data_IF_440371349165
#
_entry.id   IF_440371349165
#
_cell.length_a   1.000
_cell.length_b   1.000
_cell.length_c   1.000
_cell.angle_alpha   90.00
_cell.angle_beta   90.00
_cell.angle_gamma   90.00
#
_symmetry.space_group_name_H-M   'P 1'
#
loop_
_entity.id
_entity.type
_entity.pdbx_description
1 polymer ?
#
# COMPACT_ATOMS: atom_id res chain seq x y z
N UNK A 1 -77.75 -62.16 -51.23
CA UNK A 1 -77.64 -62.77 -49.81
C UNK A 1 -76.82 -62.34 -49.59
N UNK A 2 -77.01 -62.35 -47.94
CA UNK A 2 -75.80 -61.50 -47.22
C UNK A 2 -74.44 -61.34 -47.56
N UNK A 3 -73.33 -60.21 -47.01
CA UNK A 3 -73.53 -59.56 -45.77
C UNK A 3 -72.62 -58.64 -45.56
N UNK A 4 -72.44 -58.16 -44.30
CA UNK A 4 -71.89 -57.05 -43.78
C UNK A 4 -71.23 -55.71 -44.25
N UNK A 5 -71.24 -55.10 -43.60
CA UNK A 5 -70.38 -53.56 -43.44
C UNK A 5 -68.89 -53.62 -43.69
N UNK A 6 -68.24 -52.62 -43.85
CA UNK A 6 -67.49 -51.66 -42.30
C UNK A 6 -67.58 -50.28 -42.75
N UNK A 7 -67.77 -49.55 -41.86
CA UNK A 7 -67.28 -48.61 -40.97
C UNK A 7 -66.22 -47.97 -41.18
N UNK A 8 -66.66 -46.57 -41.44
CA UNK A 8 -65.63 -45.78 -41.91
C UNK A 8 -64.74 -45.44 -40.70
N UNK A 9 -63.20 -45.04 -40.58
CA UNK A 9 -62.15 -44.43 -39.91
C UNK A 9 -61.94 -43.21 -40.00
N UNK A 10 -62.34 -42.75 -38.72
CA UNK A 10 -62.11 -41.23 -38.52
C UNK A 10 -60.58 -41.24 -37.84
N UNK A 11 -60.00 -39.64 -38.81
CA UNK A 11 -58.53 -39.84 -38.32
C UNK A 11 -58.34 -39.27 -36.95
N UNK A 12 -57.72 -39.64 -36.29
CA UNK A 12 -57.68 -38.96 -34.81
C UNK A 12 -56.84 -37.74 -35.16
N UNK A 13 -57.43 -36.34 -34.59
CA UNK A 13 -56.86 -35.22 -34.67
C UNK A 13 -55.50 -35.35 -33.77
N UNK A 14 -54.71 -34.91 -34.13
CA UNK A 14 -53.04 -35.25 -33.51
C UNK A 14 -52.85 -34.14 -32.43
N UNK A 15 -52.98 -34.07 -31.16
CA UNK A 15 -53.50 -33.64 -30.16
C UNK A 15 -51.55 -32.24 -30.15
N UNK A 16 -51.77 -31.58 -30.37
CA UNK A 16 -50.33 -30.53 -30.34
C UNK A 16 -50.04 -30.58 -29.23
N UNK A 17 -48.35 -30.59 -28.71
CA UNK A 17 -47.63 -31.44 -27.82
C UNK A 17 -47.80 -30.26 -26.32
N UNK A 18 -48.26 -30.27 -25.39
CA UNK A 18 -48.40 -29.08 -24.61
C UNK A 18 -46.60 -29.11 -23.80
N UNK A 19 -46.13 -28.97 -24.95
CA UNK A 19 -44.81 -28.33 -23.79
C UNK A 19 -44.72 -27.35 -22.91
N UNK A 20 -45.04 -27.95 -21.77
CA UNK A 20 -45.54 -28.25 -20.31
C UNK A 20 -44.07 -26.89 -20.30
N UNK A 21 -43.74 -26.10 -20.16
CA UNK A 21 -42.64 -24.79 -19.47
C UNK A 21 -43.51 -25.08 -18.12
N UNK A 22 -42.85 -25.70 -17.02
CA UNK A 22 -43.12 -25.76 -15.77
C UNK A 22 -42.39 -24.28 -14.94
N UNK A 23 -43.12 -23.56 -14.33
CA UNK A 23 -43.45 -22.55 -13.65
C UNK A 23 -41.35 -21.94 -13.10
N UNK A 24 -40.94 -23.29 -12.10
CA UNK A 24 -40.27 -23.84 -11.98
C UNK A 24 -39.04 -24.20 -12.70
N UNK A 25 -39.06 -24.82 -13.96
CA UNK A 25 -38.32 -24.52 -14.86
C UNK A 25 -37.92 -23.60 -15.04
N UNK A 26 -39.02 -22.49 -16.00
CA UNK A 26 -38.77 -20.91 -15.98
C UNK A 26 -38.03 -20.01 -14.98
N UNK A 27 -38.25 -19.94 -13.53
CA UNK A 27 -37.74 -19.63 -12.46
C UNK A 27 -36.48 -20.15 -12.54
N UNK A 28 -36.38 -21.22 -12.84
CA UNK A 28 -34.39 -21.88 -12.19
C UNK A 28 -33.55 -21.19 -13.21
N UNK A 29 -33.93 -21.82 -14.91
CA UNK A 29 -33.56 -21.17 -15.74
C UNK A 29 -33.33 -19.40 -15.91
N UNK A 30 -34.36 -18.88 -15.56
CA UNK A 30 -34.07 -17.40 -15.00
C UNK A 30 -32.97 -17.12 -14.13
N UNK A 31 -32.70 -18.28 -12.54
CA UNK A 31 -31.83 -17.37 -12.15
C UNK A 31 -30.41 -18.31 -12.16
N UNK A 32 -30.68 -19.11 -13.47
CA UNK A 32 -29.48 -19.93 -13.54
C UNK A 32 -28.55 -18.82 -14.96
N UNK A 33 -29.32 -18.17 -15.49
CA UNK A 33 -28.92 -17.41 -16.59
C UNK A 33 -28.57 -15.75 -15.62
N UNK A 34 -29.06 -15.26 -14.61
CA UNK A 34 -28.99 -14.21 -14.41
C UNK A 34 -27.35 -14.52 -13.74
N UNK A 35 -27.47 -15.66 -12.90
CA UNK A 35 -26.02 -16.35 -12.23
C UNK A 35 -24.81 -16.32 -13.36
N UNK A 36 -25.32 -16.53 -14.58
CA UNK A 36 -24.08 -16.92 -16.13
C UNK A 36 -23.62 -15.89 -15.96
N UNK A 37 -25.04 -14.62 -16.52
CA UNK A 37 -24.51 -13.06 -16.44
C UNK A 37 -23.73 -12.45 -15.12
N UNK A 38 -23.77 -12.62 -13.83
CA UNK A 38 -22.92 -12.29 -13.07
C UNK A 38 -21.30 -12.70 -12.96
N UNK A 39 -20.80 -13.74 -13.08
CA UNK A 39 -20.08 -14.97 -13.50
C UNK A 39 -19.75 -14.27 -15.07
N UNK A 40 -19.77 -14.52 -15.37
CA UNK A 40 -19.17 -13.74 -17.09
C UNK A 40 -18.72 -12.37 -16.79
N UNK A 41 -19.79 -11.31 -15.93
CA UNK A 41 -19.61 -9.87 -15.85
C UNK A 41 -18.17 -9.54 -15.05
N UNK A 42 -18.48 -10.68 -13.94
CA UNK A 42 -17.43 -10.80 -13.26
C UNK A 42 -16.34 -11.23 -13.72
N UNK A 43 -16.26 -11.99 -14.32
CA UNK A 43 -14.71 -12.76 -14.64
C UNK A 43 -14.12 -11.33 -15.89
N UNK A 44 -14.73 -11.09 -16.78
CA UNK A 44 -14.84 -9.50 -17.66
C UNK A 44 -13.80 -8.41 -16.72
N UNK A 45 -14.72 -7.94 -15.95
CA UNK A 45 -14.37 -7.15 -14.73
C UNK A 45 -12.92 -7.27 -14.36
N UNK A 46 -12.70 -8.89 -13.90
CA UNK A 46 -11.37 -9.10 -13.37
C UNK A 46 -10.24 -9.33 -14.19
N UNK A 47 -11.02 -9.89 -15.00
CA UNK A 47 -10.13 -9.59 -16.42
C UNK A 47 -9.12 -8.39 -16.79
N UNK A 48 -10.25 -7.43 -16.98
CA UNK A 48 -9.86 -5.77 -17.06
C UNK A 48 -8.75 -5.11 -16.31
N UNK A 49 -9.74 -5.17 -15.10
CA UNK A 49 -9.41 -4.87 -13.36
C UNK A 49 -7.32 -5.18 -13.68
N UNK A 50 -6.90 -6.78 -14.06
CA UNK A 50 -6.11 -7.07 -13.86
C UNK A 50 -5.16 -6.99 -15.14
N UNK A 51 -5.52 -6.75 -16.19
CA UNK A 51 -4.60 -6.14 -17.28
C UNK A 51 -4.54 -4.71 -17.03
N UNK A 52 -5.36 -3.80 -16.70
CA UNK A 52 -4.92 -2.75 -16.17
C UNK A 52 -4.19 -2.49 -15.35
N UNK A 53 -4.25 -2.85 -14.10
CA UNK A 53 -3.35 -3.00 -13.25
C UNK A 53 -1.79 -3.59 -13.24
N UNK A 54 -1.59 -4.15 -14.34
CA UNK A 54 -0.70 -4.75 -14.97
C UNK A 54 0.07 -3.85 -15.96
N UNK A 55 -0.62 -2.97 -16.63
CA UNK A 55 -0.36 -1.82 -17.70
C UNK A 55 0.69 -1.09 -17.72
N UNK A 56 1.62 -0.40 -18.69
CA UNK A 56 2.23 0.56 -18.54
C UNK A 56 1.57 1.72 -17.88
N UNK A 57 1.84 2.69 -16.61
CA UNK A 57 1.21 3.63 -15.99
C UNK A 57 1.79 4.79 -17.00
N UNK A 58 0.74 6.02 -16.64
CA UNK A 58 0.74 7.16 -17.26
C UNK A 58 2.01 8.54 -17.11
N UNK A 59 3.05 7.76 -16.46
CA UNK A 59 4.04 8.24 -15.75
C UNK A 59 5.42 8.54 -16.74
N UNK A 60 5.05 9.77 -17.61
CA UNK A 60 6.47 9.78 -19.17
C UNK A 60 7.52 9.43 -18.76
N UNK A 61 8.28 10.42 -17.59
CA UNK A 61 9.52 10.14 -16.93
C UNK A 61 9.53 9.57 -15.62
N UNK A 62 11.01 9.22 -14.99
CA UNK A 62 10.92 9.32 -13.91
C UNK A 62 9.93 10.50 -12.55
N UNK A 63 9.74 10.36 -11.69
CA UNK A 63 9.40 11.46 -10.85
C UNK A 63 9.36 11.04 -8.99
N UNK A 64 10.04 12.16 -8.35
CA UNK A 64 10.35 11.51 -6.90
C UNK A 64 8.59 12.34 -6.18
N UNK A 65 8.10 11.45 -5.36
CA UNK A 65 6.76 12.14 -4.90
C UNK A 65 7.01 11.55 -3.04
N UNK A 66 6.38 12.76 -2.78
CA UNK A 66 6.69 12.60 -1.15
C UNK A 66 5.08 12.11 -0.69
N UNK A 67 4.96 11.17 0.03
CA UNK A 67 4.01 10.29 0.67
C UNK A 67 3.67 10.70 1.93
N UNK A 68 3.07 11.69 2.77
CA UNK A 68 3.37 12.33 4.37
C UNK A 68 2.66 11.37 5.26
N UNK A 69 3.06 11.57 6.54
CA UNK A 69 2.85 10.53 7.24
C UNK A 69 1.60 10.63 7.91
N UNK A 70 0.52 9.85 8.06
CA UNK A 70 -0.73 9.43 8.67
C UNK A 70 -1.27 9.61 7.56
N UNK A 71 -1.40 9.92 6.43
CA UNK A 71 -2.58 9.42 5.10
C UNK A 71 -2.93 7.83 4.96
N UNK A 72 -4.35 7.53 4.62
CA UNK A 72 -4.56 6.73 4.62
C UNK A 72 -4.78 6.06 3.23
N UNK A 73 -5.29 4.94 2.94
CA UNK A 73 -4.60 4.28 1.77
C UNK A 73 -5.64 4.99 0.41
N UNK A 74 -6.59 5.58 1.06
CA UNK A 74 -7.42 6.66 -0.61
C UNK A 74 -6.67 8.03 -0.55
N UNK A 75 -6.21 8.30 0.43
CA UNK A 75 -5.41 9.59 0.62
C UNK A 75 -4.06 9.35 -0.77
N UNK A 76 -3.26 8.34 0.35
CA UNK A 76 -1.90 8.15 -0.89
C UNK A 76 -2.94 7.90 -2.57
N UNK A 77 -3.46 7.03 -2.74
CA UNK A 77 -3.91 6.50 -4.29
C UNK A 77 -4.62 7.94 -4.88
N UNK A 78 -5.13 8.91 -3.81
CA UNK A 78 -5.39 10.40 -4.58
C UNK A 78 -4.36 10.94 -4.92
N UNK A 79 -3.29 11.24 -3.70
CA UNK A 79 -2.04 11.95 -4.53
C UNK A 79 -1.51 11.05 -5.33
N UNK A 80 -1.16 10.41 -5.61
CA UNK A 80 -0.32 9.57 -6.88
C UNK A 80 -1.24 9.48 -7.89
N UNK A 81 -2.32 9.83 -7.90
CA UNK A 81 -3.38 9.77 -9.14
C UNK A 81 -3.35 11.86 -9.40
N UNK A 82 -3.34 12.37 -8.64
CA UNK A 82 -2.91 13.78 -8.43
C UNK A 82 -1.27 14.28 -9.35
N UNK A 83 -0.43 13.29 -8.61
CA UNK A 83 1.22 13.23 -8.92
C UNK A 83 0.97 12.48 -10.63
N UNK A 84 0.00 12.67 -10.80
CA UNK A 84 0.35 11.94 -12.80
C UNK A 84 1.37 10.34 -12.05
N UNK A 85 1.56 9.77 -11.45
CA UNK A 85 2.09 7.98 -10.41
C UNK A 85 0.89 7.24 -11.63
N UNK A 86 0.22 7.20 -11.50
CA UNK A 86 -1.34 6.30 -11.85
C UNK A 86 -2.21 6.86 -12.35
N UNK A 87 -3.50 7.01 -12.87
CA UNK A 87 -4.19 7.24 -13.85
C UNK A 87 -5.99 6.59 -13.32
N UNK A 88 -5.62 5.96 -12.49
CA UNK A 88 -7.22 5.52 -11.53
C UNK A 88 -6.78 4.95 -9.99
N UNK A 89 -6.92 5.80 -9.31
CA UNK A 89 -7.16 5.94 -7.87
C UNK A 89 -7.67 4.92 -7.24
N UNK A 90 -9.19 4.78 -7.67
CA UNK A 90 -10.15 3.75 -7.83
C UNK A 90 -9.15 2.39 -7.71
N UNK A 91 -8.83 1.67 -8.48
CA UNK A 91 -8.23 0.83 -9.35
C UNK A 91 -7.30 0.40 -7.95
N UNK A 92 -6.29 1.43 -7.91
CA UNK A 92 -4.93 1.25 -7.00
C UNK A 92 -5.81 1.04 -5.55
N UNK A 93 -6.70 1.54 -4.75
CA UNK A 93 -7.57 1.56 -3.50
C UNK A 93 -7.97 0.50 -3.84
N UNK A 94 -8.84 -0.49 -4.14
CA UNK A 94 -9.65 -1.15 -4.59
C UNK A 94 -8.48 -2.41 -4.35
N UNK A 95 -7.32 -2.06 -5.27
CA UNK A 95 -6.35 -3.56 -5.49
C UNK A 95 -5.96 -3.77 -3.85
N UNK A 96 -5.57 -2.67 -3.27
CA UNK A 96 -4.82 -2.33 -1.84
C UNK A 96 -5.73 -2.96 -0.87
N UNK A 97 -7.12 -2.60 -0.93
CA UNK A 97 -8.36 -3.36 0.04
C UNK A 97 -7.99 -4.82 0.24
N UNK A 98 -8.34 -5.54 -1.53
CA UNK A 98 -8.51 -6.96 -1.84
C UNK A 98 -7.24 -7.70 -1.65
N UNK A 99 -6.43 -6.84 -1.69
CA UNK A 99 -4.84 -7.79 -1.04
C UNK A 99 -4.31 -7.09 0.29
N UNK A 100 -5.09 -6.99 0.59
CA UNK A 100 -4.56 -6.34 2.79
C UNK A 100 -3.64 -5.59 2.39
N UNK A 101 -3.01 -4.45 1.62
CA UNK A 101 -2.05 -3.97 1.34
C UNK A 101 -1.95 -2.71 1.80
N UNK A 102 -3.36 -1.72 1.86
CA UNK A 102 -3.52 -0.88 2.45
C UNK A 102 -2.70 -0.32 3.60
N UNK A 103 -2.78 -1.11 4.62
CA UNK A 103 -2.23 -0.97 5.57
C UNK A 103 -0.49 -1.25 6.07
N UNK A 104 -0.18 -1.70 4.66
CA UNK A 104 1.39 -1.99 4.79
C UNK A 104 2.09 -0.43 4.47
N UNK A 105 1.62 0.45 3.35
CA UNK A 105 1.62 1.15 2.35
C UNK A 105 2.65 2.21 4.02
N UNK A 106 3.71 2.31 3.18
CA UNK A 106 4.62 3.35 4.51
C UNK A 106 4.78 4.99 4.38
N UNK A 107 4.83 5.73 5.06
CA UNK A 107 5.14 7.00 4.29
C UNK A 107 6.54 7.47 4.15
N UNK A 108 6.65 8.23 3.27
CA UNK A 108 8.33 8.44 2.85
C UNK A 108 8.08 9.17 1.20
N UNK A 109 9.64 9.30 0.82
CA UNK A 109 9.87 9.73 -0.41
C UNK A 109 10.16 8.78 -1.11
N UNK A 110 9.41 8.30 -2.56
CA UNK A 110 9.46 7.62 -3.20
C UNK A 110 9.80 7.70 -4.56
N UNK A 111 10.55 6.67 -5.35
CA UNK A 111 10.98 7.61 -6.94
C UNK A 111 10.35 5.82 -7.70
N UNK A 112 9.79 6.99 -8.33
CA UNK A 112 8.61 6.25 -9.21
C UNK A 112 9.20 6.13 -10.93
N UNK A 113 9.57 5.09 -11.53
CA UNK A 113 10.25 4.66 -12.78
C UNK A 113 9.08 5.26 -14.23
N UNK A 114 9.45 5.71 -14.89
CA UNK A 114 8.57 6.04 -15.78
C UNK A 114 7.88 5.02 -16.39
N UNK A 115 6.67 4.99 -16.83
CA UNK A 115 5.49 3.73 -17.34
C UNK A 115 5.14 2.89 -15.91
N UNK A 116 6.08 3.26 -14.91
CA UNK A 116 5.47 2.00 -13.42
C UNK A 116 4.09 1.67 -14.03
N UNK A 117 3.80 0.48 -13.51
CA UNK A 117 2.58 0.14 -13.63
C UNK A 117 2.05 0.11 -12.17
N UNK A 118 0.14 0.16 -11.84
CA UNK A 118 -0.33 -0.01 -10.82
C UNK A 118 0.44 -0.68 -9.66
N UNK A 119 0.34 -2.47 -10.08
CA UNK A 119 0.84 -3.34 -9.41
C UNK A 119 2.33 -2.57 -8.89
N UNK A 120 3.22 -2.08 -9.62
CA UNK A 120 4.77 -2.06 -9.51
C UNK A 120 4.62 -0.80 -8.14
N UNK A 121 3.84 0.10 -8.61
CA UNK A 121 3.53 1.60 -7.95
C UNK A 121 3.44 0.55 -5.81
N UNK A 122 2.18 -0.31 -6.15
CA UNK A 122 1.92 -0.72 -5.19
C UNK A 122 3.37 -1.76 -4.56
N UNK A 123 3.95 -2.56 -4.91
CA UNK A 123 5.02 -2.49 -4.65
C UNK A 123 5.70 -1.87 -3.51
N UNK A 124 6.48 -0.93 -4.38
CA UNK A 124 7.46 0.25 -4.01
C UNK A 124 6.61 0.64 -2.76
N UNK A 125 5.58 0.93 -2.61
CA UNK A 125 4.52 2.12 -0.85
C UNK A 125 4.32 0.68 -0.02
N UNK A 126 4.79 -0.60 -0.41
CA UNK A 126 4.52 -1.44 0.90
C UNK A 126 6.18 -1.58 1.08
N UNK A 127 6.97 -1.73 0.12
CA UNK A 127 8.03 -2.25 0.45
C UNK A 127 8.87 -1.73 1.69
N UNK A 128 9.05 -0.22 1.59
CA UNK A 128 9.40 0.29 2.34
C UNK A 128 10.90 0.81 1.70
N UNK A 129 11.12 1.16 0.76
CA UNK A 129 12.29 1.08 0.05
C UNK A 129 12.36 2.68 -0.32
N UNK A 130 11.86 3.86 0.66
CA UNK A 130 11.74 5.18 0.75
C UNK A 130 13.70 5.60 0.13
N UNK A 131 13.86 7.04 -0.08
CA UNK A 131 14.78 7.48 -0.10
C UNK A 131 14.86 7.67 1.52
N UNK A 132 16.78 7.93 1.35
CA UNK A 132 17.20 8.58 2.71
C UNK A 132 18.36 9.53 2.45
N UNK A 133 18.39 10.30 3.62
CA UNK A 133 19.11 11.11 3.44
C UNK A 133 19.95 11.38 4.68
N UNK A 134 21.21 11.64 4.38
CA UNK A 134 22.23 11.53 5.53
C UNK A 134 22.71 13.30 6.37
N UNK A 135 21.89 12.94 7.94
CA UNK A 135 22.64 14.12 8.73
C UNK A 135 23.62 13.98 9.49
N UNK A 136 24.91 14.55 9.20
CA UNK A 136 26.19 14.44 10.23
C UNK A 136 26.19 15.36 10.97
N UNK A 137 25.94 15.12 12.30
CA UNK A 137 26.11 15.71 13.10
C UNK A 137 28.01 15.74 14.09
N UNK A 138 28.85 17.01 13.65
CA UNK A 138 30.01 16.41 13.84
C UNK A 138 30.24 16.81 15.78
N UNK A 139 31.60 16.24 15.99
CA UNK A 139 31.82 16.09 17.61
C UNK A 139 32.27 17.55 18.04
N UNK A 140 32.02 18.09 19.35
CA UNK A 140 32.94 19.31 19.59
C UNK A 140 30.84 20.15 19.87
N UNK A 141 29.81 19.71 19.31
CA UNK A 141 28.84 20.33 19.37
C UNK A 141 27.94 20.34 20.59
N UNK A 142 27.61 21.48 21.07
CA UNK A 142 26.98 21.13 22.49
C UNK A 142 25.13 21.42 21.75
N UNK A 143 24.55 20.48 22.94
CA UNK A 143 23.10 20.18 22.80
C UNK A 143 22.64 21.27 22.06
N UNK A 144 22.86 22.34 22.46
CA UNK A 144 21.60 23.51 21.79
C UNK A 144 22.32 24.07 20.09
N UNK A 145 23.83 23.58 20.01
CA UNK A 145 23.89 23.85 18.33
C UNK A 145 23.29 22.42 17.30
N UNK A 146 23.26 21.43 18.35
CA UNK A 146 22.69 19.91 17.60
C UNK A 146 21.48 20.48 17.02
N UNK A 147 20.48 20.87 18.53
CA UNK A 147 18.66 21.16 18.13
C UNK A 147 18.72 22.05 17.07
N UNK A 148 19.71 23.55 17.17
CA UNK A 148 19.78 24.22 15.81
C UNK A 148 20.00 24.20 14.66
N UNK A 149 20.56 22.94 14.67
CA UNK A 149 21.27 22.50 13.52
C UNK A 149 20.16 21.84 12.64
N UNK A 150 19.77 20.96 13.60
CA UNK A 150 18.31 20.00 13.47
C UNK A 150 16.92 20.88 12.98
N UNK A 151 17.03 22.08 13.47
CA UNK A 151 16.01 23.53 12.99
C UNK A 151 16.40 23.88 11.65
N UNK A 152 17.39 23.51 11.30
CA UNK A 152 17.57 23.97 10.00
C UNK A 152 17.49 23.40 8.78
N UNK A 153 17.17 22.34 9.01
CA UNK A 153 17.00 20.92 8.08
C UNK A 153 15.67 20.93 7.69
N UNK A 154 14.73 21.06 6.72
CA UNK A 154 13.64 20.85 5.53
C UNK A 154 13.17 19.70 5.71
N UNK A 155 13.99 18.47 5.59
CA UNK A 155 13.93 17.19 5.75
C UNK A 155 13.49 16.56 7.15
N UNK A 156 13.31 17.31 7.78
CA UNK A 156 12.86 17.07 9.83
C UNK A 156 11.88 18.25 10.02
N UNK A 157 11.11 17.45 10.73
CA UNK A 157 9.57 18.15 11.00
C UNK A 157 9.09 17.40 12.57
N UNK A 158 8.56 18.74 12.88
CA UNK A 158 8.15 19.29 14.47
C UNK A 158 8.90 20.17 15.26
N UNK A 159 9.04 20.08 16.49
CA UNK A 159 9.59 20.93 17.34
C UNK A 159 10.79 20.31 17.92
N UNK A 160 11.71 20.57 18.73
CA UNK A 160 12.69 19.78 19.32
C UNK A 160 13.18 20.60 20.43
N UNK A 161 12.86 19.81 21.90
CA UNK A 161 13.59 20.55 22.83
C UNK A 161 15.20 19.89 23.10
N UNK A 162 15.87 21.00 23.26
CA UNK A 162 17.30 20.80 23.72
C UNK A 162 17.44 19.49 25.36
N UNK A 163 18.17 19.01 24.46
CA UNK A 163 18.61 17.28 25.92
C UNK A 163 19.73 17.95 26.66
N UNK A 164 19.91 17.45 27.74
CA UNK A 164 21.22 17.86 28.85
C UNK A 164 22.43 17.90 28.06
N UNK A 165 23.60 18.31 28.32
CA UNK A 165 24.62 18.59 27.79
C UNK A 165 25.43 16.74 27.99
N UNK A 166 26.09 16.40 26.57
CA UNK A 166 26.78 15.00 27.10
C UNK A 166 25.81 13.91 26.29
N UNK A 167 24.59 13.95 26.27
CA UNK A 167 23.41 12.64 26.18
C UNK A 167 23.55 12.14 24.39
N UNK A 168 24.25 13.15 23.53
CA UNK A 168 24.29 12.85 22.60
C UNK A 168 25.13 12.53 21.87
N UNK A 169 24.96 11.30 21.32
CA UNK A 169 26.26 11.24 20.44
C UNK A 169 26.38 11.48 19.01
N UNK A 170 27.19 12.38 18.77
CA UNK A 170 27.68 13.04 17.57
C UNK A 170 27.99 11.64 16.39
N UNK A 171 27.07 11.26 15.22
CA UNK A 171 27.44 10.46 14.56
C UNK A 171 26.60 10.65 13.01
N UNK A 172 26.84 10.23 12.13
CA UNK A 172 25.97 10.36 10.86
C UNK A 172 24.47 9.77 10.60
N UNK A 173 23.50 10.50 11.24
CA UNK A 173 22.53 9.68 11.38
C UNK A 173 21.87 9.58 9.99
N UNK A 174 21.30 8.20 9.35
CA UNK A 174 20.39 8.27 8.31
C UNK A 174 18.72 8.47 8.79
N UNK A 175 18.28 9.09 7.64
CA UNK A 175 16.16 9.82 7.77
C UNK A 175 16.04 9.92 6.71
N UNK A 176 14.69 9.89 6.94
CA UNK A 176 14.28 9.98 5.71
C UNK A 176 13.44 11.23 5.73
N UNK A 177 12.53 11.98 4.79
CA UNK A 177 11.71 13.07 4.58
C UNK A 177 10.52 12.92 5.13
N UNK A 178 10.53 13.92 6.49
CA UNK A 178 9.24 14.38 7.39
C UNK A 178 9.66 13.41 8.93
N UNK A 179 10.69 13.26 9.01
CA UNK A 179 11.30 12.16 10.62
C UNK A 179 11.09 13.25 11.56
N UNK A 180 10.68 12.86 12.90
CA UNK A 180 10.71 14.36 13.59
C UNK A 180 11.87 14.45 14.17
N UNK A 181 11.77 15.65 14.63
CA UNK A 181 13.71 16.13 14.88
C UNK A 181 13.86 14.84 16.68
N UNK A 182 12.63 15.26 16.97
CA UNK A 182 12.52 14.45 18.46
C UNK A 182 12.66 13.01 18.38
N UNK A 183 12.62 12.37 17.10
CA UNK A 183 12.79 11.03 16.98
C UNK A 183 14.20 10.59 16.90
N UNK A 184 14.89 11.75 16.23
CA UNK A 184 16.69 11.58 16.12
C UNK A 184 16.99 12.28 17.15
N UNK A 185 16.81 12.82 18.17
CA UNK A 185 17.24 13.16 19.39
C UNK A 185 17.22 12.25 20.18
N UNK A 186 16.22 11.12 19.94
CA UNK A 186 15.20 10.36 20.87
C UNK A 186 16.78 8.87 20.14
N UNK A 187 17.21 8.97 18.67
CA UNK A 187 18.03 7.88 18.40
C UNK A 187 19.15 8.68 19.58
N UNK A 188 19.85 9.59 18.80
CA UNK A 188 20.77 9.79 19.34
C UNK A 188 21.32 9.63 20.29
N UNK A 189 20.14 9.66 21.68
CA UNK A 189 20.39 9.26 22.93
C UNK A 189 20.65 7.58 23.23
N UNK A 190 19.78 7.07 22.78
CA UNK A 190 19.75 6.02 22.73
C UNK A 190 20.98 5.44 22.12
N UNK A 191 21.73 5.64 21.34
CA UNK A 191 22.98 5.50 20.65
C UNK A 191 23.79 5.60 21.66
N UNK A 192 24.56 6.80 22.18
CA UNK A 192 25.02 7.71 23.65
C UNK A 192 25.02 6.04 24.49
N UNK A 193 24.10 6.15 24.68
CA UNK A 193 24.03 5.02 26.42
C UNK A 193 24.35 3.83 25.94
N UNK A 194 23.85 3.27 24.50
CA UNK A 194 24.64 2.11 24.18
C UNK A 194 25.99 2.16 23.97
N UNK A 195 26.81 3.40 23.16
CA UNK A 195 28.03 3.38 23.42
C UNK A 195 28.68 3.09 25.08
N UNK A 196 28.34 4.34 25.73
CA UNK A 196 28.71 3.90 27.15
C UNK A 196 28.34 2.65 27.79
N UNK A 197 27.61 2.25 27.48
CA UNK A 197 27.13 0.72 28.47
C UNK A 197 28.37 -0.69 27.53
N UNK A 198 28.39 -0.36 26.42
CA UNK A 198 29.71 -1.01 25.52
C UNK A 198 31.11 -0.83 26.24
N UNK A 199 31.53 0.55 26.30
CA UNK A 199 32.55 1.10 26.97
C UNK A 199 32.78 1.14 27.87
N UNK A 200 31.92 1.17 29.06
CA UNK A 200 31.83 0.67 30.31
C UNK A 200 32.21 -0.27 30.66
N UNK A 201 31.43 -1.84 30.41
CA UNK A 201 32.31 -3.17 30.20
C UNK A 201 33.06 -3.26 29.81
N UNK A 202 33.76 -2.41 28.81
CA UNK A 202 35.53 -3.09 28.83
C UNK A 202 36.43 -1.95 29.04
N UNK A 203 35.94 -1.02 30.05
CA UNK A 203 36.90 -0.32 31.22
C UNK A 203 38.20 -0.98 31.89
N UNK A 204 38.90 -0.24 31.79
CA UNK A 204 40.13 -0.90 32.56
C UNK A 204 40.00 -0.53 34.15
N UNK A 205 40.12 -1.68 35.09
CA UNK A 205 40.03 -1.98 36.13
C UNK A 205 40.24 -1.18 36.81
N UNK A 206 41.35 -0.34 36.75
CA UNK A 206 42.16 0.69 38.10
C UNK A 206 41.65 2.55 37.64
N UNK A 207 40.50 2.68 36.84
CA UNK A 207 40.16 3.76 36.51
C UNK A 207 39.11 4.42 37.73
N UNK A 208 39.84 5.97 37.65
CA UNK A 208 39.13 6.83 38.86
C UNK A 208 37.23 7.24 38.78
N UNK A 209 36.90 6.42 37.77
CA UNK A 209 35.43 6.65 37.31
C UNK A 209 34.71 5.71 38.30
N UNK A 210 33.71 6.13 38.78
CA UNK A 210 33.20 5.29 39.85
C UNK A 210 31.12 4.84 39.02
N UNK A 211 31.00 6.01 37.30
CA UNK A 211 29.61 5.32 36.76
C UNK A 211 29.92 5.98 35.53
N UNK A 212 29.54 5.63 34.65
CA UNK A 212 29.39 6.04 32.43
C UNK A 212 29.02 7.04 32.67
N UNK A 213 28.46 7.56 33.59
CA UNK A 213 27.68 9.01 33.32
C UNK A 213 28.34 10.08 34.81
#
# INVERSE_FOLDING_TARGET
>A
MATSEPKAHDPKKRRPSKSASHPAVMIGSAVFTFLLFLAVGGGLAAWYGHSEYTAPGPLAQEKTVLIPRGQGGRDIAELLEREGVIDNWLLFFASAQVTRRGQLMQAGEYIFPARVSIARVMDLVTSGKVIQHQITIPEGLTSAQIVDRLNESDLLTGPARVPPEGTLLPETYNIVRGTRREEILARMTADQQKVLKDLWAKRAPDLPLKSPQ
#
